data_IF_098386281514
#
_entry.id   IF_098386281514
#
_cell.length_a   1.000
_cell.length_b   1.000
_cell.length_c   1.000
_cell.angle_alpha   90.00
_cell.angle_beta   90.00
_cell.angle_gamma   90.00
#
_symmetry.space_group_name_H-M   'P 1'
#
loop_
_entity.id
_entity.type
_entity.pdbx_description
1 polymer ?
#
# COMPACT_ATOMS: atom_id res chain seq x y z
N UNK A 1 -15.33 3.84 39.95
CA UNK A 1 -14.13 4.38 40.32
C UNK A 1 -13.46 3.71 39.08
N UNK A 2 -13.08 3.82 37.52
CA UNK A 2 -12.90 3.40 36.10
C UNK A 2 -11.29 4.33 36.38
N UNK A 3 -10.03 2.95 36.82
CA UNK A 3 -8.74 2.99 36.70
C UNK A 3 -8.58 3.02 35.21
N UNK A 4 -8.65 4.59 34.48
CA UNK A 4 -8.25 5.05 33.19
C UNK A 4 -6.49 4.71 33.40
N UNK A 5 -6.29 3.78 33.24
CA UNK A 5 -4.65 3.83 33.13
C UNK A 5 -4.31 4.27 31.81
N UNK A 6 -3.72 5.73 31.54
CA UNK A 6 -3.50 6.00 30.24
C UNK A 6 -1.94 5.53 30.05
N UNK A 7 -1.67 4.42 29.26
CA UNK A 7 -0.68 3.49 28.48
C UNK A 7 -0.19 5.16 27.50
N UNK A 8 0.96 5.53 28.16
CA UNK A 8 1.99 6.60 27.20
C UNK A 8 2.39 6.16 25.74
N UNK A 9 2.64 4.52 25.87
CA UNK A 9 3.40 4.17 24.42
C UNK A 9 2.18 3.96 23.85
N UNK A 10 0.92 4.28 24.17
CA UNK A 10 -0.12 4.19 22.64
C UNK A 10 -0.59 5.50 21.73
N UNK A 11 0.06 6.91 22.61
CA UNK A 11 0.16 7.90 22.28
C UNK A 11 0.98 8.16 21.05
N UNK A 12 0.24 7.57 19.52
CA UNK A 12 0.98 7.01 18.88
C UNK A 12 0.74 8.68 17.94
N UNK A 13 -0.47 9.30 18.14
CA UNK A 13 -0.93 10.13 16.92
C UNK A 13 -0.82 11.72 17.79
N UNK A 14 0.16 12.82 16.42
CA UNK A 14 0.84 13.71 17.16
C UNK A 14 -0.19 14.98 17.80
N UNK A 15 -1.58 14.73 17.41
CA UNK A 15 -2.49 15.23 18.70
C UNK A 15 -3.04 15.12 19.57
N UNK A 16 -2.82 13.65 19.93
CA UNK A 16 -2.90 13.43 21.72
C UNK A 16 -1.77 13.74 21.87
N UNK A 17 -0.68 13.69 21.79
CA UNK A 17 0.42 14.22 22.57
C UNK A 17 -0.01 16.24 22.78
N UNK A 18 -0.56 16.75 21.75
CA UNK A 18 -0.94 18.20 21.92
C UNK A 18 -1.90 18.26 23.01
N UNK A 19 -2.78 17.76 23.09
CA UNK A 19 -4.03 17.57 24.06
C UNK A 19 -3.58 17.63 25.79
N UNK A 20 -2.49 16.24 25.64
CA UNK A 20 -1.00 16.02 26.72
C UNK A 20 -0.91 17.53 27.27
N UNK A 21 -0.16 18.27 26.41
CA UNK A 21 0.42 19.55 26.87
C UNK A 21 -0.26 20.29 26.97
N UNK A 22 -1.78 20.71 26.44
CA UNK A 22 -3.00 22.16 26.58
C UNK A 22 -3.51 21.74 27.78
N UNK A 23 -3.76 20.42 28.81
CA UNK A 23 -3.84 20.20 29.72
C UNK A 23 -2.74 20.48 30.84
N UNK A 24 -1.85 20.01 30.73
CA UNK A 24 -0.69 20.54 31.24
C UNK A 24 -0.64 22.10 31.60
N UNK A 25 -1.04 22.96 30.51
CA UNK A 25 -0.65 24.55 30.39
C UNK A 25 -1.86 25.02 31.27
N UNK A 26 -3.04 24.29 31.05
CA UNK A 26 -4.18 24.65 31.81
C UNK A 26 -3.86 25.15 33.41
N UNK A 27 -3.50 23.44 33.90
CA UNK A 27 -3.03 23.09 34.69
C UNK A 27 -2.08 23.88 35.88
N UNK A 28 -1.18 24.25 35.07
CA UNK A 28 0.14 25.55 36.00
C UNK A 28 -0.62 26.85 35.91
N UNK A 29 -1.16 27.23 34.66
CA UNK A 29 -1.76 28.49 35.20
C UNK A 29 -2.77 28.65 35.77
N UNK A 30 -3.24 27.29 35.98
CA UNK A 30 -4.61 27.26 36.91
C UNK A 30 -4.08 27.65 38.49
N UNK A 31 -3.03 27.45 38.91
CA UNK A 31 -2.45 26.66 39.61
C UNK A 31 -1.66 28.24 40.06
N UNK A 32 -0.82 28.88 39.25
CA UNK A 32 0.08 29.95 39.37
C UNK A 32 -1.29 31.38 39.51
N UNK A 33 -2.89 31.63 38.58
CA UNK A 33 -4.17 32.28 39.49
C UNK A 33 -4.20 32.01 40.31
N UNK A 34 -4.95 30.38 41.27
CA UNK A 34 -4.85 30.31 42.63
C UNK A 34 -4.10 30.96 43.05
N UNK A 35 -3.02 30.55 43.30
CA UNK A 35 -1.66 31.27 44.24
C UNK A 35 -1.65 32.35 44.22
N UNK A 36 -1.58 33.21 42.86
CA UNK A 36 -1.62 34.96 43.17
C UNK A 36 -2.72 35.59 43.91
N UNK A 37 -3.95 35.11 43.96
CA UNK A 37 -5.38 35.45 44.50
C UNK A 37 -5.40 35.10 45.92
N UNK A 38 -4.36 33.72 46.40
CA UNK A 38 -4.53 33.83 47.86
C UNK A 38 -3.37 34.15 48.70
N UNK A 39 -2.52 34.63 47.81
CA UNK A 39 -1.49 36.04 48.40
C UNK A 39 -1.70 37.23 48.45
N UNK A 40 -1.53 38.04 49.48
CA UNK A 40 -2.00 39.53 50.20
C UNK A 40 -1.78 40.27 48.98
N UNK A 41 -2.68 41.30 49.00
CA UNK A 41 -2.66 42.58 47.71
C UNK A 41 -1.30 43.07 47.64
N UNK A 42 -0.54 42.67 48.59
CA UNK A 42 0.81 43.77 48.77
C UNK A 42 2.04 42.72 48.33
N UNK A 43 1.80 41.79 47.54
CA UNK A 43 2.90 40.95 47.36
C UNK A 43 3.76 41.00 45.57
N UNK A 44 4.41 41.51 45.68
CA UNK A 44 5.21 41.64 44.35
C UNK A 44 5.20 39.75 43.44
N UNK A 45 5.13 39.03 44.53
CA UNK A 45 5.07 37.44 44.12
C UNK A 45 4.14 36.84 43.07
N UNK A 46 2.64 37.81 43.81
CA UNK A 46 1.01 37.83 43.13
C UNK A 46 1.05 37.88 41.92
N UNK A 47 1.79 39.76 41.76
CA UNK A 47 2.40 40.35 40.47
C UNK A 47 3.23 39.37 39.17
N UNK A 48 3.68 39.01 39.85
CA UNK A 48 5.00 37.92 39.12
C UNK A 48 4.45 36.74 38.68
N UNK A 49 3.67 36.13 39.19
CA UNK A 49 2.79 34.98 38.78
C UNK A 49 1.88 35.11 37.64
N UNK A 50 1.06 36.44 37.79
CA UNK A 50 0.07 36.45 36.68
C UNK A 50 0.65 36.83 35.99
N UNK A 51 2.04 37.88 35.57
CA UNK A 51 2.99 38.06 34.38
C UNK A 51 3.17 36.88 33.76
N UNK A 52 3.91 35.88 34.85
CA UNK A 52 4.49 34.39 34.31
C UNK A 52 3.47 33.32 33.80
N UNK A 53 1.72 33.83 34.20
CA UNK A 53 1.16 32.95 33.78
C UNK A 53 0.54 33.49 32.49
N UNK A 54 0.39 34.68 32.03
CA UNK A 54 0.39 35.23 30.69
C UNK A 54 1.26 34.91 29.58
N UNK A 55 2.58 35.17 29.95
CA UNK A 55 3.74 34.69 29.18
C UNK A 55 4.03 33.22 28.88
N UNK A 56 3.28 32.19 29.14
CA UNK A 56 3.09 31.10 29.76
C UNK A 56 2.56 30.39 28.69
N UNK A 57 1.32 31.29 27.98
CA UNK A 57 0.58 30.72 26.94
C UNK A 57 1.35 30.84 25.68
N UNK A 58 2.04 32.82 25.39
CA UNK A 58 2.27 32.72 23.84
C UNK A 58 3.71 31.97 23.93
N UNK A 59 4.16 31.36 25.18
CA UNK A 59 5.68 30.67 25.06
C UNK A 59 5.21 29.68 24.11
N UNK A 60 4.43 28.83 25.17
CA UNK A 60 3.52 27.78 24.72
C UNK A 60 2.85 27.26 22.89
N UNK A 61 2.79 28.74 22.55
CA UNK A 61 1.76 28.02 21.18
C UNK A 61 3.52 28.39 20.32
N UNK A 62 4.28 29.32 21.11
CA UNK A 62 5.36 29.08 19.99
C UNK A 62 6.24 27.87 19.63
N UNK A 63 6.26 27.54 20.72
CA UNK A 63 7.27 25.74 21.21
C UNK A 63 6.42 25.05 20.20
N UNK A 64 4.52 24.88 20.95
CA UNK A 64 4.05 23.97 19.72
C UNK A 64 3.93 24.23 18.30
N UNK A 65 4.51 25.14 18.41
CA UNK A 65 3.87 25.76 16.14
C UNK A 65 5.38 24.94 16.13
N UNK A 66 6.73 25.57 16.49
CA UNK A 66 7.93 24.80 16.34
C UNK A 66 8.11 23.37 16.30
N UNK A 67 7.45 22.80 17.09
CA UNK A 67 7.38 20.80 17.13
C UNK A 67 6.62 20.70 15.83
N UNK A 68 5.45 21.39 15.48
CA UNK A 68 4.27 20.84 14.56
C UNK A 68 5.33 21.44 13.40
N UNK A 69 5.68 22.44 13.48
CA UNK A 69 6.37 22.83 11.71
C UNK A 69 7.92 21.87 11.55
N UNK A 70 8.61 22.50 12.43
CA UNK A 70 10.07 21.84 12.15
C UNK A 70 10.49 19.99 12.97
N UNK A 71 9.76 19.85 13.56
CA UNK A 71 10.12 18.71 13.50
C UNK A 71 9.10 17.87 13.44
N UNK A 72 7.87 18.15 12.58
CA UNK A 72 7.36 16.85 12.40
C UNK A 72 7.69 15.82 11.74
N UNK A 73 9.16 16.01 10.89
CA UNK A 73 9.66 14.47 10.49
C UNK A 73 9.74 13.89 10.99
N UNK A 74 10.51 14.17 12.52
CA UNK A 74 11.29 13.55 13.65
C UNK A 74 10.47 12.87 14.57
N UNK A 75 8.74 13.35 14.53
CA UNK A 75 7.91 12.69 15.13
C UNK A 75 7.15 11.82 14.21
N UNK A 76 7.36 11.65 13.50
CA UNK A 76 6.29 10.57 11.87
C UNK A 76 7.31 9.06 12.31
N UNK A 77 6.75 8.03 12.49
CA UNK A 77 7.10 6.90 12.47
C UNK A 77 8.49 6.17 11.83
N UNK A 78 9.24 6.14 12.48
CA UNK A 78 10.88 5.33 12.05
C UNK A 78 11.22 5.38 10.50
N UNK A 79 9.92 4.72 9.41
CA UNK A 79 9.86 4.73 7.76
C UNK A 79 10.53 5.84 7.81
N UNK A 80 9.74 7.00 7.71
CA UNK A 80 10.05 8.38 7.25
C UNK A 80 11.23 9.21 7.54
N UNK A 81 11.64 9.33 9.12
CA UNK A 81 12.93 9.20 9.58
C UNK A 81 14.13 8.87 9.40
N UNK A 82 14.37 7.70 8.44
CA UNK A 82 15.52 6.66 7.71
C UNK A 82 15.15 7.53 6.60
N UNK A 83 14.07 7.70 5.87
CA UNK A 83 14.70 8.59 4.44
C UNK A 83 14.90 9.56 4.75
N UNK A 84 14.36 10.55 5.38
CA UNK A 84 14.49 12.02 5.42
C UNK A 84 16.13 12.03 6.11
N UNK A 85 16.61 11.31 6.40
CA UNK A 85 18.63 11.43 7.07
C UNK A 85 18.97 11.29 5.73
N UNK A 86 18.34 9.75 4.98
CA UNK A 86 19.14 9.40 3.85
C UNK A 86 19.12 10.43 2.80
N UNK A 87 17.70 11.17 2.75
CA UNK A 87 17.72 12.70 2.18
C UNK A 87 18.58 13.45 2.22
N UNK A 88 19.23 13.47 3.83
CA UNK A 88 19.93 14.90 4.22
C UNK A 88 21.62 14.64 3.79
N UNK A 89 21.64 13.23 4.29
CA UNK A 89 22.85 13.20 4.18
C UNK A 89 23.04 12.42 2.78
N UNK A 90 23.23 13.30 1.89
CA UNK A 90 24.11 12.59 0.47
C UNK A 90 25.82 12.07 0.49
N UNK A 91 25.61 11.10 1.73
CA UNK A 91 26.49 9.96 1.76
C UNK A 91 25.43 8.58 1.11
N UNK A 92 26.43 7.98 0.59
CA UNK A 92 26.72 6.96 0.44
C UNK A 92 26.53 6.01 1.32
N UNK A 93 25.37 5.84 1.84
CA UNK A 93 25.57 4.37 2.91
C UNK A 93 26.19 3.43 2.73
N UNK A 94 27.40 3.02 3.14
CA UNK A 94 28.38 2.06 3.62
C UNK A 94 27.34 1.27 4.89
N UNK A 95 26.38 0.19 4.19
CA UNK A 95 25.74 -0.62 5.30
C UNK A 95 26.44 -1.13 6.12
N UNK A 96 26.88 -1.02 7.43
CA UNK A 96 27.78 -1.67 8.40
C UNK A 96 27.38 -3.22 7.95
N UNK A 97 28.32 -4.27 7.15
CA UNK A 97 27.92 -5.25 7.02
C UNK A 97 27.79 -6.10 7.95
N UNK A 98 26.75 -6.40 8.80
CA UNK A 98 26.45 -6.98 9.87
C UNK A 98 26.94 -8.60 9.06
N UNK A 99 27.91 -9.27 9.98
CA UNK A 99 28.49 -10.29 9.30
C UNK A 99 27.31 -11.28 9.88
N UNK A 100 26.31 -11.52 10.29
CA UNK A 100 25.32 -12.32 10.68
C UNK A 100 24.21 -12.19 9.43
N UNK A 101 24.06 -10.92 8.76
CA UNK A 101 22.96 -10.34 7.62
C UNK A 101 23.78 -11.15 6.68
N UNK A 102 25.15 -11.07 6.42
CA UNK A 102 25.68 -11.70 5.41
C UNK A 102 25.89 -13.21 5.11
N UNK A 103 25.98 -13.87 6.43
CA UNK A 103 26.35 -15.31 6.85
C UNK A 103 24.55 -15.65 6.00
N UNK A 104 23.26 -14.65 6.76
CA UNK A 104 22.09 -15.37 6.59
C UNK A 104 22.44 -15.23 4.56
N UNK A 105 22.28 -14.18 4.25
CA UNK A 105 22.39 -14.23 3.03
C UNK A 105 23.49 -15.27 1.95
N UNK A 106 24.44 -15.36 2.22
CA UNK A 106 25.16 -16.77 1.71
C UNK A 106 24.54 -17.90 2.28
N UNK A 107 24.09 -18.43 3.18
CA UNK A 107 23.32 -19.11 3.31
C UNK A 107 22.29 -19.62 2.11
N UNK A 108 21.10 -18.20 2.04
CA UNK A 108 20.06 -17.88 1.41
C UNK A 108 20.92 -18.31 -0.14
N UNK A 109 21.78 -17.74 -0.61
CA UNK A 109 21.95 -18.25 -1.70
C UNK A 109 22.65 -19.39 -2.31
N UNK A 110 23.45 -20.16 -1.12
CA UNK A 110 23.24 -21.52 -0.97
C UNK A 110 22.53 -22.58 -1.45
N UNK A 111 21.27 -21.74 -0.43
CA UNK A 111 19.83 -22.84 -0.65
C UNK A 111 19.51 -22.68 -1.78
N UNK A 112 19.46 -21.25 -2.49
CA UNK A 112 18.59 -21.28 -3.76
C UNK A 112 19.58 -21.52 -4.76
N UNK A 113 20.77 -21.95 -5.07
CA UNK A 113 22.01 -22.50 -5.82
C UNK A 113 21.52 -24.26 -6.12
N UNK A 114 21.94 -24.39 -4.58
CA UNK A 114 21.01 -26.24 -4.58
C UNK A 114 19.75 -26.06 -5.01
N UNK A 115 19.11 -25.57 -5.01
CA UNK A 115 17.28 -25.57 -5.62
C UNK A 115 17.88 -25.53 -6.88
N UNK A 116 17.97 -24.55 -7.47
CA UNK A 116 18.52 -24.11 -8.74
C UNK A 116 19.35 -25.89 -9.32
N UNK A 117 19.96 -25.80 -8.82
CA UNK A 117 20.88 -26.73 -9.46
C UNK A 117 20.07 -28.16 -9.20
N UNK A 118 19.26 -28.56 -8.33
CA UNK A 118 18.33 -30.09 -8.42
C UNK A 118 17.48 -29.46 -9.42
N UNK A 119 17.45 -27.97 -9.80
CA UNK A 119 15.89 -27.81 -11.08
C UNK A 119 16.72 -28.42 -11.62
N UNK A 120 18.12 -28.57 -12.13
CA UNK A 120 18.99 -27.96 -13.49
C UNK A 120 19.38 -29.77 -13.63
N UNK A 121 19.26 -31.01 -12.67
CA UNK A 121 19.90 -32.10 -12.74
C UNK A 121 19.00 -32.67 -12.89
N UNK A 122 17.37 -32.69 -12.58
CA UNK A 122 16.13 -33.42 -12.68
C UNK A 122 15.97 -32.92 -13.88
N UNK A 123 15.58 -34.47 -14.75
CA UNK A 123 14.75 -33.99 -16.40
C UNK A 123 13.37 -33.92 -15.65
N UNK A 124 12.84 -32.75 -16.09
CA UNK A 124 11.41 -32.30 -16.55
C UNK A 124 10.97 -31.13 -16.28
N UNK A 125 10.41 -29.88 -16.71
CA UNK A 125 9.56 -28.68 -16.28
C UNK A 125 10.33 -27.48 -15.53
N UNK A 126 10.80 -26.71 -16.66
CA UNK A 126 10.45 -25.41 -15.78
C UNK A 126 9.28 -25.47 -15.83
N UNK A 127 8.50 -25.00 -14.76
CA UNK A 127 7.06 -24.82 -14.66
C UNK A 127 6.92 -23.22 -15.44
N UNK A 128 6.28 -23.42 -16.81
CA UNK A 128 5.72 -22.65 -17.20
C UNK A 128 4.48 -21.68 -16.20
N UNK A 129 4.76 -21.15 -15.76
CA UNK A 129 3.78 -20.90 -14.58
C UNK A 129 1.85 -20.83 -15.76
N UNK A 130 1.59 -21.29 -15.34
CA UNK A 130 0.48 -22.34 -16.30
C UNK A 130 -0.90 -21.08 -16.86
N UNK A 131 -1.79 -20.54 -17.17
CA UNK A 131 -2.71 -19.64 -17.07
C UNK A 131 -4.12 -20.28 -16.80
N UNK A 132 -3.65 -22.28 -16.35
CA UNK A 132 -4.96 -22.77 -15.76
C UNK A 132 -5.05 -22.29 -14.01
N UNK A 133 -4.22 -21.77 -13.89
CA UNK A 133 -4.36 -21.09 -12.42
C UNK A 133 -4.92 -19.90 -12.14
N UNK A 134 -5.12 -18.84 -13.23
CA UNK A 134 -5.92 -17.67 -13.20
C UNK A 134 -7.58 -17.54 -12.83
N UNK A 135 -7.68 -16.59 -12.77
CA UNK A 135 -9.31 -16.45 -12.59
C UNK A 135 -9.66 -15.64 -14.02
N UNK A 136 -10.70 -16.27 -15.02
CA UNK A 136 -11.23 -15.85 -15.70
C UNK A 136 -12.69 -15.11 -15.57
N UNK A 137 -13.10 -13.97 -16.15
CA UNK A 137 -14.41 -13.51 -16.22
C UNK A 137 -14.75 -13.77 -17.76
N UNK A 138 -16.27 -14.31 -18.31
CA UNK A 138 -16.33 -14.13 -18.72
C UNK A 138 -17.88 -13.44 -19.04
N UNK A 139 -18.20 -12.55 -20.16
CA UNK A 139 -19.22 -10.97 -19.78
C UNK A 139 -20.53 -12.54 -20.64
N UNK A 140 -21.41 -12.39 -19.79
CA UNK A 140 -22.80 -12.81 -19.69
C UNK A 140 -23.61 -12.55 -21.32
N UNK A 141 -23.51 -11.55 -22.26
CA UNK A 141 -23.77 -10.89 -23.21
C UNK A 141 -23.14 -11.68 -24.48
N UNK A 142 -22.36 -12.60 -24.40
CA UNK A 142 -21.46 -13.34 -25.30
C UNK A 142 -22.77 -14.75 -25.36
N UNK A 143 -23.10 -14.65 -26.99
CA UNK A 143 -24.27 -15.73 -27.42
C UNK A 143 -23.14 -17.06 -27.41
N UNK A 144 -22.04 -16.48 -27.81
CA UNK A 144 -20.72 -17.81 -28.31
C UNK A 144 -20.47 -18.41 -26.76
N UNK A 145 -20.78 -18.11 -25.81
CA UNK A 145 -20.21 -18.46 -23.79
C UNK A 145 -19.84 -19.80 -23.75
N UNK A 146 -20.40 -20.57 -24.18
CA UNK A 146 -20.38 -22.24 -24.02
C UNK A 146 -18.95 -22.35 -25.16
N UNK A 147 -18.92 -21.45 -26.18
CA UNK A 147 -17.83 -21.68 -27.05
C UNK A 147 -16.62 -21.38 -26.36
N UNK A 148 -16.53 -20.34 -25.51
CA UNK A 148 -15.21 -19.88 -24.76
C UNK A 148 -15.19 -20.33 -23.81
N UNK A 149 -15.57 -20.71 -22.58
CA UNK A 149 -15.63 -21.74 -21.92
C UNK A 149 -15.31 -23.64 -22.39
N UNK A 150 -15.62 -23.65 -23.53
CA UNK A 150 -15.15 -25.09 -23.95
C UNK A 150 -13.56 -24.96 -24.27
N UNK A 151 -13.34 -23.79 -25.03
CA UNK A 151 -12.08 -23.41 -25.44
C UNK A 151 -11.04 -22.93 -24.34
N UNK A 152 -11.92 -22.42 -22.90
CA UNK A 152 -10.97 -22.31 -22.08
C UNK A 152 -10.64 -24.16 -21.09
N UNK A 153 -11.54 -24.25 -20.92
CA UNK A 153 -11.64 -25.82 -20.64
C UNK A 153 -10.79 -26.92 -21.07
N UNK A 154 -10.29 -26.51 -22.78
CA UNK A 154 -8.96 -27.51 -23.75
C UNK A 154 -7.87 -26.87 -22.88
N UNK A 155 -7.58 -25.31 -22.88
CA UNK A 155 -6.51 -24.89 -21.96
C UNK A 155 -6.23 -24.88 -20.57
N UNK A 156 -7.24 -26.22 -19.87
CA UNK A 156 -6.62 -26.64 -18.40
C UNK A 156 -7.04 -25.44 -17.58
N UNK A 157 -8.38 -24.38 -18.15
CA UNK A 157 -8.55 -23.02 -17.14
C UNK A 157 -10.01 -23.78 -16.73
N UNK A 158 -9.82 -23.95 -15.44
CA UNK A 158 -10.89 -24.55 -14.24
C UNK A 158 -11.63 -23.64 -13.87
N UNK A 159 -11.17 -22.48 -13.45
CA UNK A 159 -12.10 -20.94 -12.62
C UNK A 159 -11.97 -20.08 -13.33
N UNK A 160 -14.04 -20.41 -13.52
CA UNK A 160 -14.41 -19.16 -14.50
C UNK A 160 -15.58 -18.71 -13.75
N UNK A 161 -15.27 -17.35 -14.13
CA UNK A 161 -16.93 -16.50 -13.20
C UNK A 161 -17.46 -16.10 -14.54
N UNK A 162 -18.57 -15.22 -14.47
CA UNK A 162 -19.35 -14.83 -15.45
C UNK A 162 -19.84 -13.31 -14.72
N UNK A 163 -19.74 -12.61 -15.99
CA UNK A 163 -19.54 -10.89 -15.49
C UNK A 163 -20.85 -9.83 -16.25
N UNK A 164 -21.61 -9.04 -16.55
CA UNK A 164 -21.93 -8.24 -17.41
C UNK A 164 -23.35 -7.84 -16.86
N UNK A 165 -23.56 -6.55 -16.62
CA UNK A 165 -24.41 -6.06 -16.10
C UNK A 165 -25.94 -6.54 -17.55
N UNK A 166 -26.90 -5.96 -16.78
CA UNK A 166 -27.92 -6.56 -17.92
C UNK A 166 -28.54 -5.95 -18.74
N UNK A 167 -28.26 -4.52 -18.94
CA UNK A 167 -28.19 -3.28 -19.56
C UNK A 167 -27.48 -3.06 -21.02
N UNK A 168 -26.47 -3.15 -20.32
CA UNK A 168 -25.17 -2.60 -21.51
C UNK A 168 -24.70 -4.06 -22.35
N UNK A 169 -24.63 -4.13 -23.25
CA UNK A 169 -23.95 -5.00 -23.98
C UNK A 169 -22.56 -4.38 -24.93
N UNK A 170 -21.66 -5.67 -24.63
CA UNK A 170 -19.92 -5.06 -25.47
C UNK A 170 -20.00 -4.79 -26.70
N UNK A 171 -19.63 -3.76 -27.19
CA UNK A 171 -19.30 -3.11 -28.39
C UNK A 171 -18.39 -3.70 -29.48
N UNK A 172 -16.98 -4.28 -28.47
CA UNK A 172 -16.10 -5.08 -29.01
C UNK A 172 -15.95 -5.85 -28.31
N UNK A 173 -15.19 -6.90 -28.62
CA UNK A 173 -14.69 -8.34 -27.77
C UNK A 173 -13.01 -7.84 -27.63
N UNK A 174 -12.99 -7.30 -26.47
CA UNK A 174 -11.98 -6.81 -25.91
C UNK A 174 -11.34 -8.19 -24.52
N UNK A 175 -10.73 -8.05 -24.44
CA UNK A 175 -9.76 -8.88 -23.65
C UNK A 175 -8.92 -8.47 -22.44
N UNK A 176 -9.40 -7.88 -21.24
CA UNK A 176 -8.78 -7.33 -20.31
C UNK A 176 -7.57 -8.27 -19.47
N UNK A 177 -6.83 -7.68 -19.37
CA UNK A 177 -5.61 -9.03 -19.01
C UNK A 177 -4.67 -8.21 -17.42
N UNK A 178 -4.83 -8.25 -16.40
CA UNK A 178 -4.13 -8.26 -14.96
C UNK A 178 -2.89 -7.50 -15.53
N UNK A 179 -2.31 -6.17 -15.37
CA UNK A 179 -1.10 -5.79 -15.50
C UNK A 179 -0.17 -6.25 -14.78
N UNK A 180 -0.42 -7.14 -13.54
CA UNK A 180 0.52 -7.97 -12.65
C UNK A 180 0.82 -9.21 -12.82
N UNK A 181 0.37 -9.45 -14.12
CA UNK A 181 1.00 -10.82 -14.75
C UNK A 181 2.47 -11.06 -15.23
N UNK A 182 3.00 -12.04 -15.25
CA UNK A 182 4.43 -11.99 -16.06
C UNK A 182 3.74 -11.86 -17.51
N UNK A 183 4.79 -11.50 -17.92
CA UNK A 183 4.80 -11.12 -19.42
C UNK A 183 5.07 -13.02 -20.28
N UNK A 184 5.11 -13.79 -19.36
CA UNK A 184 5.22 -14.90 -20.17
C UNK A 184 3.40 -15.60 -20.23
N UNK A 185 2.77 -15.67 -18.87
CA UNK A 185 1.75 -15.52 -19.11
C UNK A 185 0.84 -14.58 -20.16
N UNK A 186 1.14 -13.14 -20.33
CA UNK A 186 0.41 -12.09 -21.03
C UNK A 186 0.85 -12.77 -22.52
N UNK A 187 2.34 -13.07 -22.86
CA UNK A 187 2.04 -13.97 -24.10
C UNK A 187 0.98 -15.40 -24.29
N UNK A 188 1.20 -15.85 -23.32
CA UNK A 188 0.09 -17.01 -23.69
C UNK A 188 -1.46 -16.57 -23.61
N UNK A 189 -2.20 -14.97 -23.14
CA UNK A 189 -3.29 -15.07 -23.30
C UNK A 189 -3.18 -14.56 -24.52
N UNK A 190 -2.81 -13.60 -24.89
CA UNK A 190 -2.55 -12.70 -26.13
C UNK A 190 -2.74 -14.02 -27.47
N UNK A 191 -2.03 -15.60 -27.11
CA UNK A 191 -2.16 -16.45 -27.74
C UNK A 191 -3.75 -16.80 -28.02
N UNK A 192 -4.39 -17.05 -26.88
CA UNK A 192 -5.52 -17.25 -26.35
C UNK A 192 -6.38 -15.97 -26.85
N UNK A 193 -6.49 -15.18 -27.07
CA UNK A 193 -7.61 -13.83 -27.45
C UNK A 193 -7.06 -13.31 -28.84
N UNK A 194 -5.71 -14.48 -29.37
CA UNK A 194 -6.28 -14.84 -30.61
C UNK A 194 -7.25 -16.11 -31.73
N UNK A 195 -6.64 -17.15 -30.77
CA UNK A 195 -8.06 -18.17 -31.19
C UNK A 195 -9.52 -18.04 -30.67
N UNK A 196 -9.69 -16.87 -29.61
CA UNK A 196 -10.85 -16.72 -29.54
C UNK A 196 -11.13 -15.46 -30.34
N UNK A 197 -10.76 -15.08 -30.84
CA UNK A 197 -10.99 -14.02 -32.19
C UNK A 197 -11.56 -12.52 -31.78
N UNK A 198 -10.60 -12.52 -30.37
CA UNK A 198 -10.64 -11.43 -29.64
C UNK A 198 -10.59 -9.89 -30.63
N UNK A 199 -11.04 -8.77 -30.88
CA UNK A 199 -10.82 -7.75 -31.51
C UNK A 199 -9.77 -7.06 -30.90
N UNK A 200 -9.14 -7.06 -29.57
CA UNK A 200 -8.05 -6.48 -28.84
C UNK A 200 -7.92 -7.16 -27.63
N UNK A 201 -6.72 -6.32 -26.76
CA UNK A 201 -6.48 -6.93 -25.10
C UNK A 201 -6.07 -5.41 -24.77
N UNK A 202 -6.55 -5.30 -23.80
CA UNK A 202 -5.74 -4.00 -23.11
C UNK A 202 -5.69 -4.48 -21.27
N UNK A 203 -4.23 -3.83 -21.17
CA UNK A 203 -4.18 -4.50 -19.27
C UNK A 203 -5.03 -3.47 -18.50
N UNK A 204 -5.43 -3.85 -17.22
CA UNK A 204 -6.01 -3.64 -16.73
C UNK A 204 -5.62 -3.85 -15.09
N UNK A 205 -6.10 -2.76 -14.11
CA UNK A 205 -5.55 -2.93 -12.86
C UNK A 205 -6.41 -3.28 -11.82
N UNK A 206 -6.60 -4.90 -11.35
CA UNK A 206 -7.82 -5.27 -10.79
C UNK A 206 -8.01 -5.29 -9.74
N UNK A 207 -6.58 -4.47 -8.83
CA UNK A 207 -7.09 -4.04 -7.36
C UNK A 207 -7.40 -2.83 -7.18
N UNK A 208 -6.97 -1.78 -8.29
CA UNK A 208 -7.77 -0.56 -8.37
C UNK A 208 -9.22 -0.80 -7.95
N UNK A 209 -9.49 -1.40 -9.24
CA UNK A 209 -11.35 -1.81 -9.76
C UNK A 209 -11.89 -2.76 -8.70
N UNK A 210 -11.17 -3.19 -7.97
CA UNK A 210 -12.01 -4.00 -7.24
C UNK A 210 -12.30 -5.63 -7.68
N UNK A 211 -11.69 -5.91 -8.56
CA UNK A 211 -12.09 -7.22 -9.49
C UNK A 211 -11.12 -8.61 -9.04
N UNK A 212 -12.27 -9.76 -8.66
CA UNK A 212 -11.26 -10.84 -8.13
C UNK A 212 -10.55 -11.43 -9.46
N UNK A 213 -10.97 -11.27 -10.59
CA UNK A 213 -10.57 -12.00 -11.77
C UNK A 213 -9.56 -11.20 -12.57
N UNK A 214 -8.21 -12.32 -12.67
CA UNK A 214 -6.95 -12.16 -13.40
C UNK A 214 -6.91 -11.30 -14.87
N UNK A 215 -8.28 -12.32 -15.65
CA UNK A 215 -8.69 -12.10 -16.84
C UNK A 215 -10.06 -11.73 -16.86
N UNK A 216 -10.65 -11.07 -17.65
CA UNK A 216 -12.14 -10.53 -18.22
C UNK A 216 -12.41 -10.98 -19.96
N UNK A 217 -13.00 -11.32 -20.28
CA UNK A 217 -13.42 -11.74 -21.61
C UNK A 217 -14.66 -11.04 -21.84
N UNK A 218 -14.66 -10.15 -23.17
CA UNK A 218 -15.97 -9.17 -23.17
C UNK A 218 -15.67 -8.14 -22.16
N UNK A 219 -14.68 -7.36 -22.60
CA UNK A 219 -14.49 -6.05 -21.09
C UNK A 219 -15.30 -4.84 -22.10
N UNK A 220 -15.79 -3.74 -21.25
CA UNK A 220 -16.61 -2.34 -21.96
C UNK A 220 -15.68 -1.35 -22.50
N UNK A 221 -14.30 -1.50 -22.24
CA UNK A 221 -14.06 -0.69 -22.48
C UNK A 221 -13.10 -0.99 -23.91
N UNK A 222 -12.18 0.18 -24.50
CA UNK A 222 -11.33 0.16 -25.98
C UNK A 222 -10.15 -0.94 -25.47
N UNK A 223 -10.42 -1.27 -26.95
CA UNK A 223 -9.36 -2.11 -27.07
C UNK A 223 -7.88 -0.90 -26.95
N UNK A 224 -6.43 -1.45 -26.03
CA UNK A 224 -5.10 -0.50 -25.94
C UNK A 224 -4.31 -1.19 -26.91
N UNK A 225 -4.56 -2.56 -27.52
CA UNK A 225 -3.89 -3.54 -28.41
C UNK A 225 -4.88 -3.60 -29.51
N UNK A 226 -4.28 -3.92 -30.83
CA UNK A 226 -5.09 -4.88 -31.71
C UNK A 226 -4.21 -5.74 -31.72
N UNK A 227 -5.04 -7.02 -31.94
CA UNK A 227 -4.86 -8.29 -32.36
C UNK A 227 -4.59 -8.56 -33.63
N UNK A 228 -3.46 -8.91 -34.45
CA UNK A 228 -3.16 -8.78 -35.60
C UNK A 228 -3.41 -10.36 -35.68
N UNK A 229 -4.74 -10.65 -36.69
CA UNK A 229 -5.01 -12.28 -37.42
C UNK A 229 -4.15 -11.86 -38.78
N UNK A 230 -3.26 -12.67 -38.80
CA UNK A 230 -2.82 -12.83 -39.82
C UNK A 230 -3.51 -14.02 -40.82
N UNK A 231 -4.70 -13.34 -41.57
CA UNK A 231 -4.81 -13.82 -42.87
C UNK A 231 -3.95 -14.50 -43.25
N UNK A 232 -4.51 -16.05 -43.25
CA UNK A 232 -3.51 -17.47 -44.45
C UNK A 232 -4.77 -17.76 -44.97
#
# INVERSE_FOLDING_TARGET
MNNQNIQPEKITKPIQLLGAWLVGLFSINSTFLVAAVNLSELNWASEALVIAAILNVPIFLIAVFTLQTKFRPELQEDSYYAEYINQKTNESVKIPVSTQNVQELLVKIEQLEAKLALSLTGEGHVKSEEISSLLFGVNSHFDDREVIKGTLSAHDIIRITSFGPKDKQPTQRVMSISQYLSSEKIKQLVSLAKELKMDGYRLFDNRMEETEEDVLIGSYGDPQFEILVSNT
#
